data_IF_453215684706
#
_entry.id   IF_453215684706
#
_cell.length_a   1.000
_cell.length_b   1.000
_cell.length_c   1.000
_cell.angle_alpha   90.00
_cell.angle_beta   90.00
_cell.angle_gamma   90.00
#
_symmetry.space_group_name_H-M   'P 1'
#
loop_
_entity.id
_entity.type
_entity.pdbx_description
1 polymer ?
#
# COMPACT_ATOMS: atom_id res chain seq x y z
N UNK A 1 -23.55 90.08 15.22
CA UNK A 1 -22.19 90.01 14.31
C UNK A 1 -21.59 88.78 13.90
N UNK A 2 -21.57 88.09 12.28
CA UNK A 2 -21.54 87.21 11.83
C UNK A 2 -19.95 86.79 11.51
N UNK A 3 -19.52 86.01 11.57
CA UNK A 3 -17.90 85.44 10.96
C UNK A 3 -18.14 84.08 10.58
N UNK A 4 -18.15 84.05 9.11
CA UNK A 4 -17.87 82.81 8.55
C UNK A 4 -16.77 82.38 8.40
N UNK A 5 -15.93 80.92 8.62
CA UNK A 5 -14.85 80.39 8.29
C UNK A 5 -14.96 79.41 7.18
N UNK A 6 -14.73 79.43 6.05
CA UNK A 6 -14.76 78.32 4.87
C UNK A 6 -13.91 77.30 5.36
N UNK A 7 -13.75 76.61 5.46
CA UNK A 7 -13.02 74.88 5.30
C UNK A 7 -12.82 74.76 4.36
N UNK A 8 -11.49 74.64 3.98
CA UNK A 8 -10.83 74.16 2.26
C UNK A 8 -10.67 72.37 2.87
N UNK A 9 -11.79 71.82 1.93
CA UNK A 9 -11.35 70.05 2.43
C UNK A 9 -10.58 69.65 1.20
N UNK A 10 -9.22 69.19 1.62
CA UNK A 10 -7.82 68.68 0.74
C UNK A 10 -8.72 66.82 0.55
N UNK A 11 -9.39 66.63 -0.28
CA UNK A 11 -9.53 65.30 -1.12
C UNK A 11 -8.42 64.92 -1.00
N UNK A 12 -7.20 63.89 -0.52
CA UNK A 12 -7.09 62.99 -1.19
C UNK A 12 -7.19 62.05 -1.63
N UNK A 13 -7.32 61.59 -2.63
CA UNK A 13 -7.65 60.38 -3.32
C UNK A 13 -6.16 59.48 -3.36
N UNK A 14 -6.61 58.28 -2.65
CA UNK A 14 -5.83 56.93 -1.71
C UNK A 14 -5.54 56.10 -3.56
N UNK A 15 -5.27 56.39 -4.55
CA UNK A 15 -5.10 55.18 -5.50
C UNK A 15 -4.30 53.92 -5.02
N UNK A 16 -5.25 52.90 -4.74
CA UNK A 16 -4.70 51.72 -4.04
C UNK A 16 -4.65 50.97 -5.38
N UNK A 17 -3.44 50.43 -5.33
CA UNK A 17 -2.90 49.40 -6.63
C UNK A 17 -3.16 48.10 -6.53
N UNK A 18 -4.27 47.76 -6.84
CA UNK A 18 -4.87 45.98 -6.79
C UNK A 18 -3.56 45.38 -7.09
N UNK A 19 -2.95 44.68 -6.37
CA UNK A 19 -1.61 43.93 -6.98
C UNK A 19 -2.28 42.56 -7.56
N UNK A 20 -2.70 42.54 -8.48
CA UNK A 20 -2.98 41.12 -9.19
C UNK A 20 -1.87 39.89 -8.90
N UNK A 21 -2.01 39.45 -7.98
CA UNK A 21 -1.59 38.12 -8.29
C UNK A 21 -1.73 37.00 -8.74
N UNK A 22 -0.65 36.75 -10.04
CA UNK A 22 -1.14 35.95 -10.85
C UNK A 22 -0.99 34.73 -9.73
N UNK A 23 -1.95 33.40 -10.02
CA UNK A 23 -1.92 32.37 -9.57
C UNK A 23 -0.78 31.34 -10.00
N UNK A 24 0.25 31.19 -8.97
CA UNK A 24 1.42 30.19 -8.68
C UNK A 24 0.79 28.98 -9.80
N UNK A 25 1.19 28.32 -10.97
CA UNK A 25 0.30 27.26 -11.48
C UNK A 25 1.19 26.12 -9.81
N UNK A 26 0.17 25.67 -9.78
CA UNK A 26 0.12 24.30 -8.92
C UNK A 26 1.16 22.94 -9.40
N UNK A 27 1.58 22.84 -9.64
CA UNK A 27 2.84 22.17 -10.49
C UNK A 27 1.47 20.55 -10.55
N UNK A 28 1.10 20.57 -11.72
CA UNK A 28 0.79 19.13 -11.68
C UNK A 28 1.37 18.41 -11.60
N UNK A 29 0.76 17.38 -11.00
CA UNK A 29 0.90 15.44 -10.96
C UNK A 29 1.87 14.89 -9.71
N UNK A 30 2.24 16.09 -8.62
CA UNK A 30 2.78 15.07 -7.83
C UNK A 30 1.89 14.55 -7.45
N UNK A 31 1.84 12.91 -7.10
CA UNK A 31 0.42 12.36 -6.07
C UNK A 31 0.86 12.65 -4.76
N UNK A 32 -0.52 12.76 -4.26
CA UNK A 32 -0.27 13.46 -2.70
C UNK A 32 0.14 12.13 -2.13
N UNK A 33 1.29 12.44 -1.12
CA UNK A 33 1.76 11.50 -0.10
C UNK A 33 0.64 10.79 0.90
N UNK A 34 0.48 9.24 0.48
CA UNK A 34 -0.35 8.63 1.38
C UNK A 34 -0.39 8.83 2.99
N UNK A 35 -1.65 8.91 3.79
CA UNK A 35 -1.59 8.80 5.15
C UNK A 35 -1.66 7.91 5.40
N UNK A 36 -1.93 6.78 4.94
CA UNK A 36 -2.32 5.71 5.94
C UNK A 36 -2.01 4.63 4.66
N UNK A 37 -1.20 3.57 4.99
CA UNK A 37 -0.36 2.68 4.06
C UNK A 37 -1.40 1.18 4.97
N UNK A 38 -1.70 0.10 4.27
CA UNK A 38 -2.32 -1.30 4.76
C UNK A 38 -0.82 -1.53 3.54
N UNK A 39 0.09 -2.23 4.73
CA UNK A 39 0.93 -3.90 4.25
C UNK A 39 -0.30 -4.74 4.29
N UNK A 40 -0.45 -5.52 2.70
CA UNK A 40 -1.50 -6.93 2.72
C UNK A 40 0.03 -7.72 2.15
N UNK A 41 0.42 -9.00 3.01
CA UNK A 41 1.49 -9.59 2.87
C UNK A 41 1.15 -10.70 2.85
N UNK A 42 1.44 -11.52 1.84
CA UNK A 42 1.15 -12.90 1.73
C UNK A 42 2.31 -14.08 2.26
N UNK A 43 1.42 -15.00 3.12
CA UNK A 43 1.86 -15.43 3.89
C UNK A 43 1.55 -17.15 3.73
N UNK A 44 1.44 -17.28 2.51
CA UNK A 44 1.26 -18.93 1.63
C UNK A 44 2.70 -19.39 1.97
N UNK A 45 2.04 -20.95 2.06
CA UNK A 45 3.50 -22.00 1.56
C UNK A 45 4.26 -21.49 0.38
N UNK A 46 4.49 -21.09 -0.95
CA UNK A 46 5.09 -20.34 -1.73
C UNK A 46 6.24 -19.78 -1.55
N UNK A 47 5.82 -19.24 -0.07
CA UNK A 47 6.56 -17.81 0.19
C UNK A 47 8.11 -18.59 1.10
N UNK A 48 8.08 -20.12 1.04
CA UNK A 48 9.35 -20.69 1.69
C UNK A 48 10.09 -20.88 0.50
N UNK A 49 9.57 -20.63 -0.78
CA UNK A 49 10.67 -20.82 -2.01
C UNK A 49 12.32 -20.12 -1.99
N UNK A 50 13.15 -20.57 -2.29
CA UNK A 50 14.36 -20.37 -1.92
C UNK A 50 15.44 -19.40 -3.78
N UNK A 51 14.16 -19.37 -4.69
CA UNK A 51 14.80 -18.52 -5.80
C UNK A 51 14.88 -17.26 -5.68
N UNK A 52 14.76 -16.75 -4.38
CA UNK A 52 14.81 -15.23 -4.13
C UNK A 52 15.81 -15.96 -2.42
N UNK A 53 17.01 -15.39 -2.52
CA UNK A 53 17.55 -15.90 -0.80
C UNK A 53 17.34 -15.15 -0.10
N UNK A 54 17.15 -15.65 1.69
CA UNK A 54 17.28 -17.09 1.38
C UNK A 54 15.83 -17.90 1.64
N UNK A 55 15.09 -17.13 1.11
CA UNK A 55 13.65 -17.46 0.95
C UNK A 55 12.89 -16.25 0.28
N UNK A 56 11.97 -16.11 -0.34
CA UNK A 56 11.07 -14.88 -0.24
C UNK A 56 10.02 -14.17 1.07
N UNK A 57 9.82 -15.02 1.76
CA UNK A 57 9.46 -14.98 3.17
C UNK A 57 10.11 -13.83 3.57
N UNK A 58 11.44 -14.47 4.04
CA UNK A 58 12.70 -13.66 4.93
C UNK A 58 12.60 -12.16 3.91
N UNK A 59 13.24 -12.95 3.25
CA UNK A 59 13.49 -11.52 1.91
C UNK A 59 11.86 -10.69 2.21
N UNK A 60 10.71 -11.19 1.95
CA UNK A 60 9.25 -10.19 2.06
C UNK A 60 9.80 -9.67 3.37
N UNK A 61 9.81 -10.24 4.76
CA UNK A 61 9.50 -9.57 6.19
C UNK A 61 10.68 -8.61 6.32
N UNK A 62 12.00 -8.96 5.91
CA UNK A 62 13.10 -7.52 6.16
C UNK A 62 12.44 -6.31 5.25
N UNK A 63 12.67 -6.58 4.32
CA UNK A 63 12.33 -5.64 3.87
C UNK A 63 10.83 -4.88 4.17
N UNK A 64 9.66 -5.49 4.52
CA UNK A 64 8.65 -4.74 4.99
C UNK A 64 8.81 -4.10 6.31
N UNK A 65 10.14 -4.55 7.30
CA UNK A 65 10.30 -3.84 8.36
C UNK A 65 11.37 -2.68 7.79
N UNK A 66 12.22 -2.37 6.91
CA UNK A 66 12.83 -1.46 6.08
C UNK A 66 11.83 -0.50 5.70
N UNK A 67 11.02 -1.36 5.50
CA UNK A 67 10.48 -0.06 4.53
C UNK A 67 9.19 0.71 5.95
N UNK A 68 8.82 0.07 7.08
CA UNK A 68 8.11 0.78 7.77
C UNK A 68 8.70 2.03 8.54
N UNK A 69 9.97 1.92 8.52
CA UNK A 69 11.40 2.62 9.54
C UNK A 69 11.10 3.66 8.35
N UNK A 70 10.99 3.68 7.10
CA UNK A 70 11.55 4.74 5.81
C UNK A 70 10.23 5.73 5.87
N UNK A 71 9.01 5.31 5.92
CA UNK A 71 7.29 6.07 5.93
C UNK A 71 7.67 6.92 7.06
N UNK A 72 7.55 7.95 6.61
CA UNK A 72 7.09 9.31 7.20
C UNK A 72 6.51 9.56 8.91
N UNK A 73 6.87 10.10 10.30
CA UNK A 73 6.72 9.58 11.13
C UNK A 73 5.10 9.92 11.46
N UNK A 74 4.74 10.45 10.48
CA UNK A 74 2.59 10.83 10.48
C UNK A 74 2.33 9.88 9.62
N UNK A 75 2.54 9.39 8.84
CA UNK A 75 2.91 7.94 8.16
C UNK A 75 1.64 6.84 9.12
N UNK A 76 0.39 6.48 9.06
CA UNK A 76 -0.02 5.63 9.89
C UNK A 76 0.41 4.21 9.06
N UNK A 77 0.41 3.14 9.71
CA UNK A 77 0.81 1.57 8.91
C UNK A 77 0.23 0.60 9.67
N UNK A 78 -0.86 0.00 8.85
CA UNK A 78 -1.49 -1.67 9.61
C UNK A 78 -0.51 -2.78 8.17
N UNK A 79 -0.85 -3.66 9.24
CA UNK A 79 -0.46 -4.79 8.43
C UNK A 79 -1.78 -6.11 8.47
N UNK A 80 -1.76 -6.71 7.25
CA UNK A 80 -2.90 -7.62 6.83
C UNK A 80 -1.81 -8.43 6.40
N UNK A 81 -2.13 -9.90 6.48
CA UNK A 81 -1.07 -11.20 6.45
C UNK A 81 -2.93 -11.74 5.74
N UNK A 82 -2.33 -12.97 4.64
CA UNK A 82 -3.41 -13.54 4.25
C UNK A 82 -2.48 -14.89 3.16
N UNK A 83 -3.30 -15.84 3.67
CA UNK A 83 -3.15 -17.06 3.16
C UNK A 83 -4.44 -17.86 2.53
N UNK A 84 -4.99 -18.92 2.86
CA UNK A 84 -6.48 -19.48 2.85
C UNK A 84 -7.01 -18.12 3.33
N UNK A 85 -7.12 -17.48 4.06
CA UNK A 85 -7.67 -16.74 5.30
C UNK A 85 -6.91 -15.12 4.78
N UNK A 86 -7.66 -14.49 5.53
CA UNK A 86 -6.75 -12.88 5.44
C UNK A 86 -6.91 -12.81 6.96
N UNK A 87 -6.07 -11.81 7.78
CA UNK A 87 -6.16 -11.30 8.82
C UNK A 87 -5.32 -10.02 9.23
N UNK A 88 -6.05 -9.03 9.83
CA UNK A 88 -5.75 -7.53 10.47
C UNK A 88 -4.78 -7.75 11.60
N UNK A 89 -3.89 -8.14 11.46
CA UNK A 89 -2.57 -8.08 12.79
C UNK A 89 -2.63 -6.73 13.43
N UNK A 90 -2.32 -5.89 12.69
CA UNK A 90 -2.32 -4.26 12.89
C UNK A 90 -3.20 -3.08 12.37
N UNK A 91 -3.75 -2.68 13.03
CA UNK A 91 -4.40 -1.81 12.62
C UNK A 91 -3.89 -0.63 12.04
N UNK A 92 -4.17 0.54 11.38
CA UNK A 92 -3.10 1.51 10.90
C UNK A 92 -3.00 2.22 12.42
N UNK A 93 -1.82 2.31 12.53
CA UNK A 93 -0.85 2.89 13.60
C UNK A 93 0.25 3.67 13.52
N UNK A 94 1.28 4.44 14.26
CA UNK A 94 2.21 5.27 13.91
C UNK A 94 3.28 4.49 14.89
N UNK A 95 2.84 3.41 15.62
CA UNK A 95 3.46 2.39 16.09
C UNK A 95 4.22 1.51 15.30
N UNK A 96 5.83 1.83 14.81
CA UNK A 96 6.34 1.15 14.10
C UNK A 96 7.38 -0.23 14.98
N UNK A 97 6.65 -0.28 16.27
CA UNK A 97 7.45 -1.59 17.03
C UNK A 97 6.20 -2.39 16.84
N UNK A 98 4.97 -1.93 17.02
CA UNK A 98 3.50 -2.99 17.00
C UNK A 98 3.50 -3.46 15.75
N UNK A 99 3.61 -3.02 14.23
CA UNK A 99 3.68 -3.79 13.01
C UNK A 99 4.90 -4.54 12.77
N UNK A 100 6.45 -4.33 13.25
CA UNK A 100 7.28 -4.83 13.07
C UNK A 100 7.19 -6.51 14.15
N UNK A 101 6.60 -6.46 15.37
CA UNK A 101 6.45 -7.32 16.05
C UNK A 101 5.33 -8.45 15.61
N UNK A 102 4.28 -7.73 15.10
CA UNK A 102 3.14 -8.60 14.34
C UNK A 102 3.84 -9.44 12.94
N UNK A 103 5.01 -8.64 12.11
CA UNK A 103 5.54 -9.03 11.17
C UNK A 103 6.30 -10.42 11.72
N UNK A 104 7.00 -9.93 12.45
CA UNK A 104 8.18 -11.66 13.20
C UNK A 104 7.15 -12.68 13.79
N UNK A 105 5.81 -12.30 14.30
CA UNK A 105 4.92 -13.35 14.68
C UNK A 105 3.90 -14.28 13.48
N UNK A 106 3.85 -13.87 12.29
CA UNK A 106 2.82 -14.07 11.22
C UNK A 106 4.21 -15.58 10.44
N UNK A 107 2.97 -16.17 10.65
CA UNK A 107 2.91 -18.09 10.08
C UNK A 107 2.72 -18.20 8.73
N UNK A 108 3.51 -18.98 8.10
CA UNK A 108 3.19 -19.49 6.79
C UNK A 108 2.52 -20.40 7.32
N UNK A 109 0.82 -20.40 6.17
CA UNK A 109 -0.18 -21.41 5.77
C UNK A 109 -0.40 -21.36 4.34
N UNK A 110 -1.33 -22.75 4.50
CA UNK A 110 -1.97 -23.55 3.40
C UNK A 110 -2.66 -22.04 2.42
N UNK A 111 -2.50 -22.51 0.65
CA UNK A 111 -3.33 -21.59 -0.24
C UNK A 111 -3.40 -19.91 -0.19
N UNK A 112 -4.02 -19.44 -1.01
CA UNK A 112 -3.95 -17.98 -1.39
C UNK A 112 -4.71 -17.04 -1.82
N UNK A 113 -5.66 -16.52 -1.17
CA UNK A 113 -6.96 -15.40 -0.98
C UNK A 113 -6.87 -14.55 -1.03
N UNK A 114 -5.93 -13.87 -2.12
CA UNK A 114 -5.57 -12.46 -2.50
C UNK A 114 -6.61 -11.43 -2.50
N UNK A 115 -7.49 -11.43 -2.56
CA UNK A 115 -8.49 -11.33 -2.67
C UNK A 115 -9.56 -10.65 -1.25
N UNK A 116 -9.29 -11.73 -0.36
CA UNK A 116 -9.68 -11.39 0.91
C UNK A 116 -8.48 -10.35 1.60
N UNK A 117 -7.11 -10.59 1.63
CA UNK A 117 -6.28 -9.90 2.02
C UNK A 117 -6.64 -8.40 1.96
N UNK A 118 -6.95 -8.24 0.10
CA UNK A 118 -7.41 -6.64 0.12
C UNK A 118 -8.54 -6.50 1.05
N UNK A 119 -9.76 -7.20 0.78
CA UNK A 119 -10.95 -6.88 1.89
C UNK A 119 -10.83 -6.76 2.77
N UNK A 120 -9.97 -7.78 3.44
CA UNK A 120 -9.34 -6.97 5.22
C UNK A 120 -8.88 -5.83 5.32
N UNK A 121 -7.99 -5.11 3.97
CA UNK A 121 -7.30 -3.96 4.17
C UNK A 121 -8.44 -2.75 4.46
N UNK A 122 -9.16 -3.26 3.30
CA UNK A 122 -10.42 -2.21 3.04
C UNK A 122 -11.24 -1.75 4.67
N UNK A 123 -11.29 -3.00 4.63
CA UNK A 123 -12.06 -3.35 6.18
C UNK A 123 -11.26 -2.15 7.39
N UNK A 124 -9.97 -2.62 7.45
CA UNK A 124 -8.89 -2.20 8.66
C UNK A 124 -9.34 -0.75 8.23
N UNK A 125 -9.28 0.03 6.79
CA UNK A 125 -8.84 1.27 6.75
C UNK A 125 -10.47 2.23 7.10
N UNK A 126 -11.38 1.30 6.60
CA UNK A 126 -12.75 2.43 6.89
C UNK A 126 -13.01 1.94 8.40
N UNK A 127 -12.09 0.91 9.12
CA UNK A 127 -12.39 0.74 10.89
C UNK A 127 -11.17 2.00 11.61
N UNK A 128 -10.13 2.30 10.80
CA UNK A 128 -9.04 3.50 11.36
C UNK A 128 -10.00 4.65 11.07
N UNK A 129 -10.90 4.54 9.95
CA UNK A 129 -11.66 6.07 9.76
C UNK A 129 -12.43 6.53 10.58
N UNK A 130 -13.08 5.64 11.40
CA UNK A 130 -13.86 5.47 12.07
C UNK A 130 -13.16 5.98 13.51
N UNK A 131 -12.24 5.24 13.84
CA UNK A 131 -11.76 5.75 15.27
C UNK A 131 -10.98 6.92 14.91
N UNK A 132 -10.22 7.58 13.98
CA UNK A 132 -9.60 9.06 13.96
C UNK A 132 -9.86 9.14 12.46
N UNK A 133 -10.63 10.01 12.05
CA UNK A 133 -10.55 10.57 11.03
C UNK A 133 -9.54 11.14 9.92
N UNK A 134 -9.16 10.56 9.44
CA UNK A 134 -8.05 10.50 8.27
C UNK A 134 -8.20 11.26 7.43
N UNK A 135 -7.68 12.75 7.07
CA UNK A 135 -7.62 13.32 5.42
C UNK A 135 -6.34 13.22 4.83
N UNK A 136 -6.57 12.48 4.05
CA UNK A 136 -5.60 12.28 3.09
C UNK A 136 -5.49 10.43 2.34
N UNK A 137 -4.87 10.57 1.45
CA UNK A 137 -5.06 9.37 0.32
C UNK A 137 -4.26 8.24 0.99
N UNK A 138 -4.98 7.11 0.96
CA UNK A 138 -5.09 5.77 1.53
C UNK A 138 -4.32 4.79 0.27
N UNK A 139 -3.07 3.85 0.82
CA UNK A 139 -2.88 3.10 0.11
C UNK A 139 -2.67 1.62 0.37
N UNK A 140 -2.83 0.84 -0.43
CA UNK A 140 -2.37 -0.78 0.35
C UNK A 140 -1.28 -1.08 -1.09
N UNK A 141 -0.27 -1.29 -0.31
CA UNK A 141 1.11 -2.49 -0.59
C UNK A 141 0.51 -3.51 -0.70
N UNK A 142 0.60 -4.21 -1.78
CA UNK A 142 0.57 -5.74 -1.62
C UNK A 142 1.44 -6.65 -2.19
N UNK A 143 2.41 -7.52 -1.24
CA UNK A 143 2.87 -8.09 -1.69
C UNK A 143 2.98 -9.72 -1.71
N UNK A 144 3.46 -10.58 -2.75
CA UNK A 144 2.92 -11.56 -3.14
C UNK A 144 3.37 -12.52 -3.91
N UNK A 145 3.49 -13.65 -4.30
CA UNK A 145 4.10 -14.12 -5.65
C UNK A 145 3.22 -14.52 -6.50
N UNK A 146 1.94 -14.10 -6.21
CA UNK A 146 1.08 -13.05 -7.44
C UNK A 146 -0.36 -14.51 -7.41
N UNK A 147 0.03 -15.77 -7.62
CA UNK A 147 -0.97 -16.86 -7.52
C UNK A 147 -2.21 -17.46 -7.13
N UNK A 148 -3.16 -16.73 -6.75
CA UNK A 148 -4.42 -16.90 -6.42
C UNK A 148 -4.97 -18.44 -6.54
N UNK A 149 -5.11 -19.01 -5.61
CA UNK A 149 -5.77 -20.21 -4.97
C UNK A 149 -7.36 -20.32 -4.64
N UNK A 150 -7.46 -19.30 -4.16
CA UNK A 150 -8.97 -19.44 -3.15
C UNK A 150 -9.41 -17.44 -3.44
N UNK A 151 -10.67 -17.75 -4.14
CA UNK A 151 -11.38 -18.39 -4.89
C UNK A 151 -10.40 -18.58 -6.29
N UNK A 152 -10.65 -19.44 -6.89
CA UNK A 152 -9.94 -19.76 -8.23
C UNK A 152 -9.85 -18.47 -9.67
N UNK A 153 -11.31 -18.30 -9.35
CA UNK A 153 -11.57 -17.20 -10.14
C UNK A 153 -11.44 -15.61 -9.25
N UNK A 154 -10.91 -14.74 -10.20
CA UNK A 154 -10.40 -13.67 -9.90
C UNK A 154 -11.26 -12.77 -9.70
N UNK A 155 -12.76 -12.94 -10.59
CA UNK A 155 -13.54 -12.08 -10.80
C UNK A 155 -14.47 -12.88 -9.93
N UNK A 156 -14.29 -13.46 -9.06
CA UNK A 156 -15.48 -13.75 -8.15
C UNK A 156 -15.98 -12.88 -7.19
N UNK A 157 -17.10 -12.97 -6.51
CA UNK A 157 -17.16 -12.30 -5.58
C UNK A 157 -16.06 -11.73 -4.41
N UNK A 158 -15.40 -12.80 -3.97
CA UNK A 158 -14.01 -12.73 -2.95
C UNK A 158 -12.55 -12.46 -3.91
N UNK A 159 -12.86 -12.39 -5.29
CA UNK A 159 -11.51 -12.76 -6.20
C UNK A 159 -11.16 -11.31 -6.18
N UNK A 160 -9.78 -11.53 -6.74
CA UNK A 160 -8.26 -10.67 -6.22
C UNK A 160 -8.90 -9.44 -7.26
N UNK A 161 -9.76 -9.46 -8.84
CA UNK A 161 -10.02 -8.26 -9.15
C UNK A 161 -11.43 -7.42 -8.96
N UNK A 162 -11.94 -8.57 -8.36
CA UNK A 162 -13.83 -7.94 -7.65
C UNK A 162 -12.65 -6.76 -6.14
N UNK A 163 -11.64 -7.65 -5.73
CA UNK A 163 -11.10 -6.54 -4.58
C UNK A 163 -11.00 -5.69 -5.01
N UNK A 164 -9.94 -5.33 -5.62
CA UNK A 164 -9.29 -4.25 -6.61
C UNK A 164 -9.74 -3.41 -7.12
N UNK A 165 -11.33 -3.30 -8.01
CA UNK A 165 -12.22 -2.64 -8.30
C UNK A 165 -12.91 -1.84 -6.47
N UNK A 166 -13.44 -2.81 -5.88
CA UNK A 166 -13.71 -2.38 -4.65
C UNK A 166 -12.68 -1.54 -3.95
N UNK A 167 -11.44 -1.41 -4.18
CA UNK A 167 -10.41 -0.71 -3.32
C UNK A 167 -10.74 0.81 -4.63
N UNK A 168 -10.66 0.57 -5.65
CA UNK A 168 -10.70 1.99 -6.68
C UNK A 168 -12.04 2.69 -5.98
N UNK A 169 -13.11 1.93 -5.87
CA UNK A 169 -14.38 2.54 -5.75
C UNK A 169 -14.79 3.10 -4.49
N UNK A 170 -13.52 2.27 -3.42
CA UNK A 170 -13.13 3.08 -2.06
C UNK A 170 -12.07 4.44 -2.36
N UNK A 171 -12.27 5.10 -3.03
CA UNK A 171 -10.62 5.86 -3.44
C UNK A 171 -9.44 5.20 -2.69
N UNK A 172 -8.93 4.24 -2.52
CA UNK A 172 -8.04 3.44 -1.90
C UNK A 172 -7.00 3.00 -3.37
N UNK A 173 -5.92 3.24 -3.82
CA UNK A 173 -5.12 2.47 -4.54
C UNK A 173 -4.36 1.59 -3.86
N UNK A 174 -3.97 0.57 -4.94
CA UNK A 174 -3.52 -0.93 -4.24
C UNK A 174 -2.02 -0.96 -5.46
N UNK A 175 -1.10 -1.32 -4.88
CA UNK A 175 0.19 -0.87 -5.35
C UNK A 175 0.68 -2.28 -5.23
N UNK A 176 0.92 -2.93 -6.06
CA UNK A 176 1.22 -4.75 -6.11
C UNK A 176 2.93 -4.76 -6.48
N UNK A 177 3.52 -5.85 -5.62
CA UNK A 177 4.96 -6.05 -5.96
C UNK A 177 4.48 -7.92 -5.63
N UNK A 178 5.34 -8.34 -7.45
CA UNK A 178 5.68 -9.54 -7.51
C UNK A 178 6.82 -9.97 -7.23
N UNK A 179 6.91 -11.01 -5.62
CA UNK A 179 7.88 -11.52 -5.31
C UNK A 179 8.44 -12.89 -5.79
N UNK A 180 9.76 -13.04 -6.22
CA UNK A 180 10.06 -14.70 -7.26
C UNK A 180 10.67 -14.50 -8.51
N UNK A 181 10.54 -15.99 -8.86
CA UNK A 181 10.65 -16.21 -10.15
C UNK A 181 10.02 -17.18 -10.87
N UNK A 182 9.52 -17.43 -12.28
CA UNK A 182 9.11 -18.43 -12.88
C UNK A 182 9.68 -19.79 -12.44
N UNK A 183 11.10 -19.67 -11.68
CA UNK A 183 11.66 -21.22 -11.63
C UNK A 183 11.31 -21.54 -9.88
N UNK A 184 10.54 -20.71 -9.18
CA UNK A 184 10.45 -20.92 -7.57
C UNK A 184 9.90 -22.54 -7.36
N UNK A 185 10.40 -23.12 -6.08
CA UNK A 185 10.24 -24.69 -5.57
C UNK A 185 10.01 -24.05 -4.35
N UNK A 186 9.32 -25.16 -3.50
CA UNK A 186 9.24 -25.88 -2.06
C UNK A 186 9.29 -27.22 -2.46
N UNK A 187 9.59 -26.99 -0.63
CA UNK A 187 10.08 -28.90 -0.64
C UNK A 187 8.61 -29.37 0.76
N UNK A 188 7.58 -29.82 0.35
CA UNK A 188 6.21 -29.88 0.88
C UNK A 188 6.61 -31.55 1.76
N UNK A 189 6.75 -31.49 3.18
CA UNK A 189 6.95 -32.62 3.63
C UNK A 189 5.21 -33.89 2.93
N UNK A 190 6.10 -35.23 2.47
CA UNK A 190 4.97 -36.07 2.38
C UNK A 190 4.88 -37.48 3.18
N UNK A 191 4.09 -38.72 2.44
CA UNK A 191 4.28 -39.84 3.28
C UNK A 191 5.62 -40.65 2.64
N UNK A 192 6.22 -39.74 1.70
CA UNK A 192 7.42 -40.28 0.83
C UNK A 192 8.92 -40.00 1.28
N UNK A 193 8.71 -38.50 2.16
CA UNK A 193 9.54 -37.70 2.38
C UNK A 193 9.46 -36.31 2.38
N UNK A 194 9.34 -36.01 0.89
CA UNK A 194 9.35 -34.89 0.53
C UNK A 194 8.96 -34.44 -1.16
N UNK A 195 7.92 -33.79 -1.01
CA UNK A 195 7.52 -33.31 -2.13
C UNK A 195 8.29 -32.32 -3.23
N UNK A 196 8.84 -31.92 -4.37
CA UNK A 196 9.22 -30.69 -4.52
C UNK A 196 8.11 -30.13 -5.65
N UNK A 197 7.07 -29.21 -5.13
CA UNK A 197 5.72 -28.25 -5.96
C UNK A 197 6.71 -27.41 -6.57
N UNK A 198 6.79 -26.91 -7.61
CA UNK A 198 6.71 -26.25 -8.38
C UNK A 198 5.59 -24.39 -8.01
N UNK A 199 5.95 -23.71 -7.83
CA UNK A 199 5.72 -22.07 -7.53
C UNK A 199 6.09 -21.30 -8.28
N UNK A 200 5.84 -20.50 -9.65
CA UNK A 200 6.15 -20.10 -10.51
C UNK A 200 5.43 -18.66 -9.85
N UNK A 201 5.85 -17.45 -10.14
CA UNK A 201 5.09 -16.25 -9.70
C UNK A 201 4.08 -16.01 -10.68
N UNK A 202 2.73 -15.06 -10.50
CA UNK A 202 2.04 -14.51 -11.18
C UNK A 202 2.04 -13.06 -11.56
N UNK A 203 3.03 -12.33 -12.45
CA UNK A 203 3.28 -11.24 -12.14
C UNK A 203 2.09 -10.75 -12.97
N UNK A 204 1.53 -11.33 -14.02
CA UNK A 204 0.09 -10.86 -14.35
C UNK A 204 -0.74 -10.46 -13.92
N UNK A 205 -1.67 -11.45 -12.99
CA UNK A 205 -2.67 -11.08 -12.01
C UNK A 205 -2.36 -9.92 -11.26
N UNK A 206 -1.01 -10.07 -10.37
CA UNK A 206 -0.58 -8.87 -9.73
C UNK A 206 -0.98 -7.46 -10.44
N UNK A 207 -0.55 -7.40 -11.93
CA UNK A 207 -0.07 -6.11 -12.78
C UNK A 207 -1.77 -5.72 -12.72
N UNK A 208 -2.52 -6.25 -12.82
CA UNK A 208 -3.72 -6.48 -13.50
C UNK A 208 -4.78 -5.96 -11.99
N UNK A 209 -4.21 -6.25 -10.98
CA UNK A 209 -5.16 -5.60 -9.53
C UNK A 209 -4.65 -4.88 -9.69
N UNK A 210 -3.27 -4.30 -9.66
CA UNK A 210 -2.61 -2.76 -9.29
C UNK A 210 -3.61 -1.94 -10.39
N UNK A 211 -3.58 -1.93 -11.66
CA UNK A 211 -4.49 -1.16 -13.10
C UNK A 211 -5.70 -1.28 -12.47
N UNK A 212 -6.36 -2.24 -12.11
CA UNK A 212 -7.65 -2.16 -12.09
C UNK A 212 -8.15 -1.25 -10.38
N UNK A 213 -6.85 -1.40 -9.91
CA UNK A 213 -6.62 0.24 -8.54
C UNK A 213 -6.15 1.31 -8.46
N UNK A 214 -5.71 2.12 -10.14
CA UNK A 214 -5.16 3.10 -10.01
C UNK A 214 -3.84 2.84 -9.07
N UNK A 215 -3.19 1.71 -9.16
CA UNK A 215 -1.73 1.51 -8.20
C UNK A 215 -0.87 1.54 -9.56
N UNK A 216 0.66 0.88 -8.72
CA UNK A 216 1.64 0.70 -9.78
C UNK A 216 2.16 -0.69 -9.47
N UNK A 217 2.53 -1.42 -10.01
CA UNK A 217 3.03 -2.38 -10.41
C UNK A 217 4.37 -2.72 -10.37
N UNK A 218 5.03 -3.68 -9.47
CA UNK A 218 6.66 -3.96 -9.43
C UNK A 218 6.54 -5.55 -9.21
N UNK A 219 8.00 -5.87 -9.80
CA UNK A 219 8.50 -6.80 -9.93
C UNK A 219 10.39 -7.12 -9.35
N UNK A 220 9.88 -8.16 -8.59
CA UNK A 220 11.64 -8.29 -7.94
C UNK A 220 12.03 -10.07 -7.36
N UNK A 221 12.91 -10.41 -7.36
CA UNK A 221 14.12 -11.50 -7.67
C UNK A 221 14.62 -11.25 -6.36
N UNK A 222 14.74 -10.59 -5.88
CA UNK A 222 15.99 -9.84 -4.93
C UNK A 222 15.79 -8.95 -3.52
N UNK A 223 16.56 -8.84 -2.39
CA UNK A 223 16.70 -8.06 -1.87
C UNK A 223 16.44 -6.79 -2.06
N UNK A 224 17.48 -6.09 -2.81
CA UNK A 224 17.77 -5.38 -3.33
C UNK A 224 16.70 -4.55 -4.22
N UNK A 225 16.23 -5.14 -5.28
CA UNK A 225 15.10 -5.23 -6.10
C UNK A 225 14.15 -5.03 -5.43
N UNK A 226 13.58 -5.45 -4.71
CA UNK A 226 12.01 -5.01 -3.29
C UNK A 226 12.28 -4.07 -2.80
N UNK A 227 13.71 -4.09 -2.05
CA UNK A 227 13.65 -2.46 -1.57
C UNK A 227 13.71 -1.39 -2.61
N UNK A 228 14.28 -1.47 -3.71
CA UNK A 228 14.00 -0.35 -4.77
C UNK A 228 12.79 -0.47 -5.20
N UNK A 229 11.58 -1.34 -5.33
CA UNK A 229 10.41 -1.32 -5.32
C UNK A 229 9.58 -0.45 -4.17
N UNK A 230 9.84 -0.99 -3.19
CA UNK A 230 9.34 -0.49 -2.04
C UNK A 230 9.45 1.01 -1.64
N UNK A 231 10.82 1.31 -2.14
CA UNK A 231 11.31 2.93 -2.18
C UNK A 231 10.61 3.42 -2.92
N UNK A 232 10.39 2.96 -3.91
CA UNK A 232 9.29 3.87 -5.30
C UNK A 232 7.90 4.15 -4.57
N UNK A 233 7.76 3.34 -3.89
CA UNK A 233 6.31 3.98 -3.15
C UNK A 233 6.63 4.39 -1.53
N UNK A 234 7.67 4.62 -1.33
CA UNK A 234 7.69 5.56 -0.18
C UNK A 234 7.43 7.12 -0.74
N UNK A 235 6.82 7.85 0.35
CA UNK A 235 6.83 9.68 0.00
C UNK A 235 8.19 10.00 0.20
N UNK A 236 8.88 10.45 -0.52
CA UNK A 236 10.19 11.57 -0.03
C UNK A 236 9.74 12.89 0.08
N UNK A 237 9.81 13.22 1.90
CA UNK A 237 9.52 14.99 2.02
C UNK A 237 10.58 15.47 2.00
#
# INVERSE_FOLDING_TARGET
MSAMLTGVGVLVAACGQAVSGTPIPQADGAAACPTMVLFVLDVSLSMEATDVVPSRWTVARRAATDFAYRQPARTTLGLVTFAGTASVQVLPTTDRGAFTDALDNAALAERTATGEGIFSALSAIDTAKKLAPATGPQRIVLLSDGKQTLPADLDAPRGAYTAARAAKAAGVTVSTISLGTASGVVDIPDSAGSARVPVPTDPDSLRAIAELADGEFHSAASLPELDAALTGLTCHS
#
